data_IF_397119682807
#
_entry.id   IF_397119682807
#
_cell.length_a   1.000
_cell.length_b   1.000
_cell.length_c   1.000
_cell.angle_alpha   90.00
_cell.angle_beta   90.00
_cell.angle_gamma   90.00
#
_symmetry.space_group_name_H-M   'P 1'
#
loop_
_entity.id
_entity.type
_entity.pdbx_description
1 polymer ?
#
# COMPACT_ATOMS: atom_id res chain seq x y z
N UNK A 1 -27.02 7.52 -9.15
CA UNK A 1 -25.34 7.23 -9.61
C UNK A 1 -25.26 8.27 -10.68
N UNK A 2 -26.08 7.81 -12.00
CA UNK A 2 -25.88 8.00 -13.58
C UNK A 2 -24.92 9.10 -13.40
N UNK A 3 -25.70 10.55 -12.75
CA UNK A 3 -25.19 12.00 -13.30
C UNK A 3 -24.19 12.73 -12.64
N UNK A 4 -23.77 11.90 -11.36
CA UNK A 4 -22.37 11.97 -10.60
C UNK A 4 -21.47 11.47 -11.49
N UNK A 5 -21.31 10.09 -11.72
CA UNK A 5 -20.41 9.27 -12.19
C UNK A 5 -20.09 9.79 -13.28
N UNK A 6 -20.70 10.03 -13.87
CA UNK A 6 -20.20 10.80 -15.51
C UNK A 6 -19.65 12.06 -15.49
N UNK A 7 -20.30 13.01 -14.48
CA UNK A 7 -19.28 14.56 -14.04
C UNK A 7 -18.42 14.44 -13.71
N UNK A 8 -18.26 13.37 -12.93
CA UNK A 8 -16.74 13.20 -11.89
C UNK A 8 -16.23 12.31 -12.14
N UNK A 9 -15.88 11.67 -13.30
CA UNK A 9 -15.70 10.54 -13.62
C UNK A 9 -13.72 11.02 -13.82
N UNK A 10 -13.66 11.66 -14.73
CA UNK A 10 -12.02 12.44 -14.45
C UNK A 10 -11.23 12.56 -13.56
N UNK A 11 -11.99 13.27 -12.54
CA UNK A 11 -11.95 13.47 -10.89
C UNK A 11 -11.10 12.11 -10.19
N UNK A 12 -12.25 11.59 -10.24
CA UNK A 12 -12.02 9.65 -9.76
C UNK A 12 -11.03 9.23 -10.29
N UNK A 13 -10.63 8.93 -11.46
CA UNK A 13 -9.89 8.83 -12.02
C UNK A 13 -8.74 9.11 -11.73
N UNK A 14 -8.10 10.35 -11.67
CA UNK A 14 -7.12 10.95 -11.47
C UNK A 14 -6.97 10.80 -10.20
N UNK A 15 -7.80 10.92 -8.97
CA UNK A 15 -7.41 10.57 -7.82
C UNK A 15 -7.16 9.21 -7.46
N UNK A 16 -7.79 8.19 -8.15
CA UNK A 16 -6.67 7.20 -7.79
C UNK A 16 -6.03 6.68 -8.10
N UNK A 17 -5.32 6.91 -9.97
CA UNK A 17 -3.89 6.73 -10.21
C UNK A 17 -2.84 7.72 -9.29
N UNK A 18 -3.01 9.41 -9.15
CA UNK A 18 -2.02 9.73 -7.85
C UNK A 18 -1.90 8.91 -6.63
N UNK A 19 -3.34 8.72 -6.21
CA UNK A 19 -3.41 7.86 -4.98
C UNK A 19 -2.28 6.38 -5.25
N UNK A 20 -2.50 5.66 -6.22
CA UNK A 20 -1.24 4.67 -6.52
C UNK A 20 -0.16 5.05 -6.60
N UNK A 21 0.53 5.89 -7.43
CA UNK A 21 1.88 6.31 -7.51
C UNK A 21 2.61 6.62 -6.28
N UNK A 22 1.25 7.46 -5.24
CA UNK A 22 2.02 8.21 -4.04
C UNK A 22 2.15 6.32 -3.15
N UNK A 23 0.94 5.67 -3.18
CA UNK A 23 1.28 4.03 -2.32
C UNK A 23 2.62 3.38 -3.02
N UNK A 24 2.63 3.31 -3.77
CA UNK A 24 4.00 2.18 -4.96
C UNK A 24 5.21 3.09 -4.56
N UNK A 25 5.20 4.53 -5.12
CA UNK A 25 6.58 5.47 -5.05
C UNK A 25 6.59 5.22 -3.49
N UNK A 26 5.43 5.54 -2.27
CA UNK A 26 6.07 5.98 -0.95
C UNK A 26 6.58 4.08 -0.53
N UNK A 27 6.16 3.01 -0.80
CA UNK A 27 7.12 1.93 -0.66
C UNK A 27 8.19 1.40 -0.74
N UNK A 28 8.54 2.14 -2.63
CA UNK A 28 9.73 1.74 -2.80
C UNK A 28 11.01 2.83 -2.46
N UNK A 29 10.59 4.11 -2.32
CA UNK A 29 10.89 5.18 -1.33
C UNK A 29 11.45 4.77 -0.20
N UNK A 30 10.39 4.25 0.81
CA UNK A 30 10.66 3.71 2.10
C UNK A 30 11.85 2.52 1.70
N UNK A 31 11.36 1.85 1.19
CA UNK A 31 12.67 0.33 1.36
C UNK A 31 13.96 0.40 0.57
N UNK A 32 13.70 1.86 -0.20
CA UNK A 32 15.28 1.66 -1.14
C UNK A 32 16.52 2.90 -0.47
N UNK A 33 15.86 4.13 0.04
CA UNK A 33 15.76 5.23 0.49
C UNK A 33 15.80 5.04 2.28
N UNK A 34 15.09 5.43 2.92
CA UNK A 34 14.71 5.85 4.16
C UNK A 34 15.05 4.66 4.81
N UNK A 35 14.93 3.51 4.66
CA UNK A 35 15.30 2.19 5.52
C UNK A 35 16.99 1.66 5.60
N UNK A 36 17.29 2.34 4.50
CA UNK A 36 19.23 2.01 4.55
C UNK A 36 19.51 3.22 5.36
N UNK A 37 19.31 4.46 4.72
CA UNK A 37 19.58 5.66 5.78
C UNK A 37 19.28 5.60 7.05
N UNK A 38 18.47 5.34 7.59
CA UNK A 38 18.05 4.82 9.32
C UNK A 38 19.10 4.28 9.72
N UNK A 39 19.24 2.60 9.30
CA UNK A 39 19.98 1.70 9.38
C UNK A 39 21.94 1.99 9.66
N UNK A 40 22.39 3.48 9.14
CA UNK A 40 23.57 4.14 8.76
C UNK A 40 23.34 4.83 10.46
N UNK A 41 22.39 4.59 11.39
CA UNK A 41 22.91 5.47 12.08
C UNK A 41 23.90 4.50 13.44
N UNK A 42 24.92 4.60 13.91
CA UNK A 42 26.11 3.43 14.51
C UNK A 42 25.76 3.13 16.11
N UNK A 43 24.41 3.46 16.69
CA UNK A 43 24.09 2.99 17.73
C UNK A 43 22.68 2.41 17.22
N UNK A 44 22.88 1.13 17.38
CA UNK A 44 22.12 0.07 17.05
C UNK A 44 20.13 0.30 17.54
N UNK A 45 20.16 0.62 18.64
CA UNK A 45 18.99 0.71 19.61
C UNK A 45 18.48 1.83 19.35
N UNK A 46 18.90 3.17 19.19
CA UNK A 46 18.44 4.37 18.45
C UNK A 46 18.45 4.31 17.16
N UNK A 47 18.86 3.31 16.20
CA UNK A 47 18.74 3.61 14.51
C UNK A 47 17.62 2.49 14.42
N UNK A 48 17.28 1.47 15.58
CA UNK A 48 15.90 0.79 15.66
C UNK A 48 14.77 1.40 15.98
N UNK A 49 15.08 1.99 17.14
CA UNK A 49 14.08 3.11 17.97
C UNK A 49 13.41 4.57 16.49
N UNK A 50 14.50 4.28 15.92
CA UNK A 50 14.05 5.97 14.42
C UNK A 50 13.30 4.92 13.38
N UNK A 51 14.34 4.10 13.52
CA UNK A 51 12.85 2.86 11.96
C UNK A 51 11.53 3.07 12.20
N UNK A 52 11.28 2.22 13.83
CA UNK A 52 10.30 2.02 14.28
C UNK A 52 9.06 3.74 14.46
N UNK A 53 9.73 4.60 14.74
CA UNK A 53 9.37 5.83 14.52
C UNK A 53 8.96 6.62 13.37
N UNK A 54 9.75 6.25 12.15
CA UNK A 54 9.56 6.18 10.88
C UNK A 54 8.15 5.77 10.06
N UNK A 55 8.40 4.82 10.58
CA UNK A 55 7.66 3.49 9.80
C UNK A 55 6.01 4.39 10.29
N UNK A 56 5.96 4.30 11.73
CA UNK A 56 4.78 4.66 12.19
C UNK A 56 4.27 5.44 11.73
N UNK A 57 5.15 7.07 10.99
CA UNK A 57 4.73 8.44 10.66
C UNK A 57 4.23 7.97 9.25
N UNK A 58 5.17 6.98 8.89
CA UNK A 58 4.67 6.87 7.03
C UNK A 58 3.59 5.41 6.92
N UNK A 59 3.19 4.54 7.82
CA UNK A 59 1.81 3.98 7.84
C UNK A 59 0.41 4.97 8.26
N UNK A 60 0.69 6.14 9.12
CA UNK A 60 -0.36 7.23 9.72
C UNK A 60 -0.29 7.57 7.96
N UNK A 61 0.45 8.22 6.81
CA UNK A 61 0.46 8.98 5.87
C UNK A 61 -0.09 7.64 4.63
N UNK A 62 0.17 6.34 4.77
CA UNK A 62 -0.59 5.90 3.61
C UNK A 62 -1.80 5.17 4.11
N UNK A 63 -2.39 5.77 5.30
CA UNK A 63 -4.18 5.27 5.74
C UNK A 63 -4.87 5.77 5.03
N UNK A 64 -4.75 7.06 4.30
CA UNK A 64 -5.74 7.92 3.79
C UNK A 64 -5.38 8.12 2.27
N UNK A 65 -4.39 7.42 1.90
CA UNK A 65 -4.02 7.04 0.55
C UNK A 65 -4.31 5.90 0.01
N UNK A 66 -4.66 4.82 1.21
CA UNK A 66 -5.07 3.90 1.06
C UNK A 66 -5.85 3.45 0.70
N UNK A 67 -7.13 4.37 1.28
CA UNK A 67 -8.42 4.18 1.40
C UNK A 67 -8.70 5.19 0.61
N UNK A 68 -8.57 6.40 -0.20
CA UNK A 68 -8.76 6.85 -0.87
C UNK A 68 -8.62 6.09 -2.55
N UNK A 69 -7.66 4.79 -2.29
CA UNK A 69 -7.64 3.84 -3.44
C UNK A 69 -8.55 2.80 -3.58
N UNK A 70 -8.89 2.54 -2.65
CA UNK A 70 -9.96 1.87 -2.08
C UNK A 70 -11.19 2.12 -2.77
N UNK A 71 -11.95 3.31 -2.22
CA UNK A 71 -13.22 4.08 -2.19
C UNK A 71 -13.11 4.39 -4.10
N UNK A 72 -11.97 4.96 -4.34
CA UNK A 72 -12.06 5.56 -5.61
C UNK A 72 -11.95 4.21 -6.78
N UNK A 73 -11.56 2.96 -6.27
CA UNK A 73 -11.31 1.79 -7.43
C UNK A 73 -12.28 1.40 -6.96
N UNK A 74 -13.28 1.32 -5.42
CA UNK A 74 -15.09 0.85 -6.15
C UNK A 74 -15.93 1.46 -7.25
N UNK A 75 -15.99 3.26 -6.55
CA UNK A 75 -16.89 3.79 -7.18
C UNK A 75 -16.71 3.32 -8.89
N UNK A 76 -15.35 3.00 -9.33
CA UNK A 76 -14.70 2.72 -10.82
C UNK A 76 -15.45 1.67 -11.35
N UNK A 77 -15.62 0.44 -10.07
CA UNK A 77 -16.04 -0.92 -10.49
C UNK A 77 -17.66 -0.71 -10.38
N UNK A 78 -18.20 -0.11 -9.87
CA UNK A 78 -19.61 -0.09 -9.69
C UNK A 78 -20.41 0.52 -10.72
N UNK A 79 -19.82 1.61 -11.13
CA UNK A 79 -19.67 2.98 -12.56
C UNK A 79 -19.91 2.18 -13.62
N UNK A 80 -19.79 1.32 -14.13
CA UNK A 80 -19.11 0.77 -15.88
C UNK A 80 -19.49 -0.87 -15.91
N UNK A 81 -20.49 -1.30 -14.84
CA UNK A 81 -21.51 -2.35 -15.29
C UNK A 81 -20.71 -3.30 -15.74
N UNK A 82 -19.44 -3.87 -15.64
CA UNK A 82 -18.74 -4.54 -16.30
C UNK A 82 -19.11 -5.78 -16.41
N UNK A 83 -19.73 -6.37 -15.01
CA UNK A 83 -20.13 -7.68 -15.23
C UNK A 83 -21.45 -8.25 -16.35
N UNK A 84 -21.70 -7.24 -16.81
CA UNK A 84 -23.00 -7.38 -17.95
C UNK A 84 -21.98 -7.15 -19.77
N UNK A 85 -20.95 -6.88 -19.59
CA UNK A 85 -20.00 -6.59 -21.06
C UNK A 85 -19.33 -7.64 -21.72
N UNK A 86 -18.69 -7.88 -20.51
CA UNK A 86 -17.67 -9.60 -20.90
C UNK A 86 -17.03 -9.97 -19.73
N UNK A 87 -17.19 -11.57 -19.46
CA UNK A 87 -16.47 -12.42 -18.58
C UNK A 87 -15.76 -11.63 -18.20
N UNK A 88 -14.38 -11.93 -19.94
CA UNK A 88 -13.04 -11.15 -19.51
C UNK A 88 -12.67 -9.99 -18.50
N UNK A 89 -13.71 -9.23 -18.39
CA UNK A 89 -13.25 -7.96 -17.99
C UNK A 89 -13.82 -8.48 -16.72
N UNK A 90 -14.68 -9.30 -16.26
CA UNK A 90 -15.13 -9.44 -14.14
C UNK A 90 -13.93 -10.05 -13.89
N UNK A 91 -13.64 -10.60 -14.50
CA UNK A 91 -12.14 -11.51 -13.83
C UNK A 91 -11.29 -11.12 -13.98
N UNK A 92 -11.12 -9.92 -14.66
CA UNK A 92 -9.77 -8.92 -14.47
C UNK A 92 -10.24 -7.91 -13.07
N UNK A 93 -11.42 -7.22 -13.35
CA UNK A 93 -11.74 -6.32 -12.27
C UNK A 93 -11.73 -7.05 -10.69
N UNK A 94 -11.98 -8.24 -10.68
CA UNK A 94 -12.56 -9.53 -9.39
C UNK A 94 -10.65 -9.46 -8.73
N UNK A 95 -10.28 -10.08 -9.79
CA UNK A 95 -8.55 -10.19 -9.53
C UNK A 95 -7.78 -8.78 -8.88
N UNK A 96 -8.21 -7.63 -9.97
CA UNK A 96 -7.59 -6.16 -9.03
C UNK A 96 -8.16 -6.26 -7.93
N UNK A 97 -9.45 -6.16 -7.34
CA UNK A 97 -9.96 -6.33 -6.05
C UNK A 97 -9.28 -7.39 -5.23
N UNK A 98 -9.36 -8.33 -5.63
CA UNK A 98 -8.46 -9.54 -4.91
C UNK A 98 -6.75 -8.97 -4.02
N UNK A 99 -6.53 -8.52 -5.56
CA UNK A 99 -4.95 -8.48 -5.10
C UNK A 99 -4.76 -7.34 -4.36
N UNK A 100 -5.63 -5.54 -4.04
CA UNK A 100 -6.14 -4.78 -3.16
C UNK A 100 -6.16 -5.31 -1.83
N UNK A 101 -7.22 -6.23 -1.62
CA UNK A 101 -7.72 -6.59 -0.29
C UNK A 101 -6.72 -7.52 0.08
N UNK A 102 -5.73 -8.45 -0.73
CA UNK A 102 -4.61 -9.12 -0.23
C UNK A 102 -3.29 -8.17 0.07
N UNK A 103 -3.15 -7.16 -0.31
CA UNK A 103 -2.07 -5.85 0.29
C UNK A 103 -2.93 -5.37 1.32
N UNK A 104 -4.16 -5.35 1.14
CA UNK A 104 -4.83 -4.56 2.80
C UNK A 104 -4.45 -5.32 3.62
N UNK A 105 -4.53 -6.82 3.84
CA UNK A 105 -3.99 -7.45 4.69
C UNK A 105 -2.80 -7.64 5.03
N UNK A 106 -1.98 -7.15 4.20
CA UNK A 106 0.01 -7.46 3.98
C UNK A 106 0.20 -6.16 5.25
N UNK A 107 -0.82 -4.94 5.04
CA UNK A 107 -0.82 -3.25 5.26
C UNK A 107 -1.07 -3.99 7.23
N UNK A 108 -2.75 -4.78 7.05
CA UNK A 108 -2.62 -4.82 8.62
C UNK A 108 -1.48 -5.73 9.63
N UNK A 109 -1.00 -6.86 8.59
CA UNK A 109 0.27 -7.66 9.55
C UNK A 109 1.18 -6.66 9.81
N UNK A 110 1.95 -5.79 8.50
CA UNK A 110 2.82 -5.09 9.01
C UNK A 110 2.51 -4.24 10.09
N UNK A 111 1.21 -2.96 10.27
CA UNK A 111 0.81 -2.27 11.51
C UNK A 111 1.03 -3.36 12.59
N UNK A 112 -0.01 -4.30 12.48
CA UNK A 112 0.81 -5.41 13.92
C UNK A 112 2.46 -5.64 14.39
N UNK A 113 2.94 -5.77 13.54
CA UNK A 113 4.43 -5.94 14.13
C UNK A 113 5.35 -4.76 14.06
N UNK A 114 4.57 -3.77 13.74
CA UNK A 114 5.20 -2.24 14.09
C UNK A 114 4.73 -2.61 15.82
N UNK A 115 3.53 -2.55 16.57
CA UNK A 115 3.44 -2.41 17.99
C UNK A 115 4.04 -3.33 18.29
N UNK A 116 4.14 -4.63 18.10
CA UNK A 116 5.17 -5.74 18.97
C UNK A 116 6.44 -5.29 18.93
N UNK A 117 7.26 -4.87 17.52
CA UNK A 117 8.81 -4.37 17.70
C UNK A 117 8.62 -3.33 19.00
N UNK A 118 7.67 -2.37 19.02
CA UNK A 118 7.87 -0.98 20.05
C UNK A 118 7.72 -1.99 21.07
N UNK A 119 7.06 -2.85 21.19
CA UNK A 119 6.75 -3.09 23.07
C UNK A 119 8.22 -3.92 23.46
N UNK A 120 8.43 -4.55 22.32
CA UNK A 120 9.92 -5.33 22.07
C UNK A 120 10.99 -4.72 22.45
N UNK A 121 11.28 -3.42 22.15
CA UNK A 121 12.20 -2.50 22.23
C UNK A 121 11.83 -1.56 23.45
N UNK A 122 10.94 -1.49 23.85
CA UNK A 122 11.01 -1.08 25.29
C UNK A 122 11.56 -1.74 26.36
N UNK A 123 11.07 -3.01 25.78
CA UNK A 123 11.27 -4.67 27.10
C UNK A 123 12.98 -4.47 26.82
N UNK A 124 13.83 -3.80 26.38
CA UNK A 124 15.50 -3.72 25.34
C UNK A 124 15.74 -5.35 24.52
N UNK A 125 14.68 -5.44 24.13
CA UNK A 125 15.10 -6.85 23.10
C UNK A 125 15.00 -5.89 21.92
N UNK A 126 16.05 -5.38 21.66
CA UNK A 126 16.56 -4.48 20.42
C UNK A 126 16.49 -5.87 18.99
N UNK A 127 17.44 -6.38 19.15
CA UNK A 127 17.37 -7.83 18.08
C UNK A 127 16.19 -7.71 17.45
N UNK A 128 14.94 -8.45 18.23
CA UNK A 128 13.85 -8.98 17.43
C UNK A 128 13.18 -7.71 16.90
N UNK A 129 13.33 -6.71 17.64
CA UNK A 129 12.88 -5.43 17.38
C UNK A 129 13.34 -5.13 15.88
N UNK A 130 14.63 -4.99 15.17
CA UNK A 130 15.32 -4.96 14.26
C UNK A 130 14.58 -5.74 13.34
N UNK A 131 14.19 -7.33 13.41
CA UNK A 131 14.15 -8.01 12.53
C UNK A 131 12.56 -8.10 11.75
N UNK A 132 12.04 -7.38 12.90
CA UNK A 132 10.42 -7.32 12.40
C UNK A 132 10.56 -5.95 11.58
N UNK A 133 11.05 -4.66 11.89
CA UNK A 133 12.04 -3.57 11.19
C UNK A 133 12.25 -4.45 9.96
N UNK A 134 13.06 -5.16 9.62
CA UNK A 134 13.82 -5.67 8.13
C UNK A 134 12.30 -6.49 7.62
N UNK A 135 11.87 -7.28 8.16
CA UNK A 135 10.76 -7.74 7.51
C UNK A 135 9.73 -7.05 7.32
N UNK A 136 9.04 -5.88 7.96
CA UNK A 136 8.39 -4.50 7.09
C UNK A 136 9.03 -3.99 6.20
N UNK A 137 10.12 -3.64 6.02
CA UNK A 137 10.81 -2.35 4.85
C UNK A 137 11.23 -3.08 3.62
N UNK A 138 12.01 -4.09 4.01
CA UNK A 138 12.45 -5.08 2.74
C UNK A 138 10.96 -6.00 2.23
N UNK A 139 10.59 -6.64 3.35
CA UNK A 139 9.53 -8.31 2.24
C UNK A 139 8.35 -7.75 2.16
N UNK A 140 7.72 -6.78 3.44
CA UNK A 140 6.20 -6.54 2.84
C UNK A 140 6.16 -5.57 1.98
N UNK A 141 7.06 -4.50 2.45
CA UNK A 141 6.95 -3.25 0.93
C UNK A 141 7.63 -3.80 0.03
N UNK A 142 8.32 -4.36 -0.05
CA UNK A 142 9.00 -5.27 -1.16
C UNK A 142 7.74 -5.91 -2.24
N UNK A 143 6.92 -7.39 -1.53
CA UNK A 143 5.90 -7.24 -2.08
C UNK A 143 4.26 -6.64 -2.04
N UNK A 144 4.28 -5.76 -1.51
CA UNK A 144 3.37 -5.09 -1.38
C UNK A 144 3.37 -4.17 -2.94
N UNK A 145 5.01 -3.60 -3.13
CA UNK A 145 4.80 -2.75 -3.89
C UNK A 145 4.47 -3.45 -5.28
N UNK A 146 5.57 -4.89 -5.85
CA UNK A 146 5.24 -5.51 -6.46
C UNK A 146 3.69 -5.83 -7.14
N UNK A 147 3.03 -6.43 -5.79
CA UNK A 147 1.44 -6.72 -6.57
C UNK A 147 0.73 -5.40 -6.64
N UNK A 148 1.31 -4.13 -6.26
CA UNK A 148 0.79 -2.85 -6.67
C UNK A 148 0.99 -2.50 -8.31
N UNK A 149 2.26 -3.17 -8.58
CA UNK A 149 2.48 -2.48 -9.64
C UNK A 149 2.02 -3.49 -10.97
N UNK A 150 1.43 -4.85 -10.03
CA UNK A 150 0.56 -5.71 -11.42
C UNK A 150 -1.10 -5.20 -11.27
N UNK A 151 -1.13 -4.58 -10.25
CA UNK A 151 -2.97 -3.93 -10.02
C UNK A 151 -2.95 -2.95 -10.88
N UNK A 152 -1.38 -2.01 -11.39
CA UNK A 152 -1.60 -0.75 -12.04
C UNK A 152 -1.40 -1.40 -13.39
N UNK A 153 -1.00 -2.55 -13.81
CA UNK A 153 -0.92 -2.98 -15.55
C UNK A 153 -2.45 -3.64 -15.58
N UNK A 154 -3.11 -4.20 -14.45
CA UNK A 154 -4.55 -4.63 -14.60
C UNK A 154 -5.15 -3.40 -14.99
N UNK A 155 -5.36 -2.47 -14.13
CA UNK A 155 -6.23 -0.84 -14.23
C UNK A 155 -5.90 -0.66 -15.69
N UNK A 156 -4.55 -0.52 -16.41
CA UNK A 156 -4.14 0.01 -17.90
C UNK A 156 -5.32 -0.98 -18.98
N UNK A 157 -5.16 -2.32 -18.75
CA UNK A 157 -5.97 -3.22 -19.86
C UNK A 157 -7.42 -2.71 -19.60
N UNK A 158 -7.60 -2.39 -18.27
CA UNK A 158 -9.38 -2.32 -18.02
C UNK A 158 -9.51 -0.54 -18.88
N UNK A 159 -8.73 -0.09 -18.66
CA UNK A 159 -8.91 1.31 -19.44
C UNK A 159 -8.67 1.18 -21.17
N UNK A 160 -8.42 -0.02 -21.91
CA UNK A 160 -8.08 0.15 -23.40
C UNK A 160 -9.26 -0.32 -24.00
N UNK A 161 -10.24 -0.49 -23.43
CA UNK A 161 -11.76 -1.09 -23.64
C UNK A 161 -12.87 -0.29 -22.81
#
# INVERSE_FOLDING_TARGET
MGSFYVNYLPLIFTVHIFSAIVWIGGMVGFSLTVYPSVMQIPNEKMSVRTALRTLNRFFKLLVPVTLLLGISGFLMASGRDYAHQDPVMSVIVTSKELLWLFMAVLYLYAWYKIKEARARCLASDSEHAKDNVKLIAHYIFGIASLLGFCAVYFGYILRSV
#
